data_IF_980065778713
#
_entry.id   IF_980065778713
#
_cell.length_a   1.000
_cell.length_b   1.000
_cell.length_c   1.000
_cell.angle_alpha   90.00
_cell.angle_beta   90.00
_cell.angle_gamma   90.00
#
_symmetry.space_group_name_H-M   'P 1'
#
loop_
_entity.id
_entity.type
_entity.pdbx_description
1 polymer ?
#
# COMPACT_ATOMS: atom_id res chain seq x y z
N UNK A 1 -24.09 -50.84 -5.39
CA UNK A 1 -23.79 -49.86 -4.27
C UNK A 1 -22.70 -49.20 -4.92
N UNK A 2 -22.77 -48.17 -5.53
CA UNK A 2 -21.46 -47.27 -6.04
C UNK A 2 -21.04 -46.31 -4.71
N UNK A 3 -20.11 -46.15 -4.58
CA UNK A 3 -19.62 -44.63 -3.56
C UNK A 3 -18.92 -44.14 -4.45
N UNK A 4 -19.79 -42.83 -4.55
CA UNK A 4 -19.57 -41.70 -5.13
C UNK A 4 -18.54 -40.76 -3.47
N UNK A 5 -17.24 -41.15 -3.77
CA UNK A 5 -16.52 -40.56 -3.37
C UNK A 5 -15.96 -38.62 -3.88
N UNK A 6 -17.03 -37.85 -2.85
CA UNK A 6 -16.72 -36.23 -3.40
C UNK A 6 -15.57 -35.97 -3.06
N UNK A 7 -14.51 -35.78 -3.78
CA UNK A 7 -13.15 -35.35 -3.82
C UNK A 7 -13.67 -33.56 -3.77
N UNK A 8 -14.51 -33.36 -2.39
CA UNK A 8 -14.14 -31.84 -2.05
C UNK A 8 -12.37 -31.08 -2.10
N UNK A 9 -12.09 -31.05 -3.72
CA UNK A 9 -10.66 -29.92 -3.68
C UNK A 9 -10.85 -28.46 -2.94
N UNK A 10 -10.50 -28.54 -1.95
CA UNK A 10 -9.95 -27.11 -0.85
C UNK A 10 -9.21 -26.32 -1.95
N UNK A 11 -9.30 -26.01 -3.00
CA UNK A 11 -8.49 -24.66 -3.59
C UNK A 11 -8.39 -24.01 -2.54
N UNK A 12 -7.23 -24.26 -1.75
CA UNK A 12 -6.46 -22.79 -0.81
C UNK A 12 -6.28 -22.29 -1.41
N UNK A 13 -6.90 -21.09 -2.26
CA UNK A 13 -6.12 -20.18 -2.97
C UNK A 13 -5.33 -19.62 -1.48
N UNK A 14 -3.86 -19.84 -1.74
CA UNK A 14 -2.59 -19.30 -1.57
C UNK A 14 -2.66 -17.57 -2.04
N UNK A 15 -3.70 -16.61 -1.13
CA UNK A 15 -3.12 -15.22 -1.46
C UNK A 15 -2.15 -15.04 -0.56
N UNK A 16 -0.97 -14.49 -0.75
CA UNK A 16 0.46 -14.05 -0.27
C UNK A 16 -0.28 -12.66 0.51
N UNK A 17 -0.62 -12.75 1.91
CA UNK A 17 -0.28 -12.40 3.21
C UNK A 17 0.67 -11.57 3.33
N UNK A 18 0.32 -10.21 2.91
CA UNK A 18 1.65 -9.38 3.22
C UNK A 18 1.88 -9.34 4.73
N UNK A 19 2.59 -9.80 5.06
CA UNK A 19 4.07 -9.79 5.99
C UNK A 19 3.76 -8.37 6.86
N UNK A 20 3.03 -8.02 7.85
CA UNK A 20 3.57 -6.85 8.38
C UNK A 20 4.05 -6.98 9.56
N UNK A 21 5.15 -5.78 9.93
CA UNK A 21 6.33 -6.26 10.93
C UNK A 21 5.38 -5.84 12.63
N UNK A 22 6.06 -6.69 13.54
CA UNK A 22 5.08 -6.13 14.81
C UNK A 22 6.14 -5.49 15.35
N UNK A 23 6.01 -4.56 15.58
CA UNK A 23 6.46 -3.89 16.81
C UNK A 23 5.89 -2.65 17.54
N UNK A 24 4.86 -3.62 17.95
CA UNK A 24 3.89 -3.41 18.70
C UNK A 24 2.16 -3.17 18.71
N UNK A 25 1.20 -3.46 19.26
CA UNK A 25 -0.24 -4.11 18.97
C UNK A 25 -1.11 -2.92 18.48
N UNK A 26 -0.70 -1.60 18.98
CA UNK A 26 -0.64 -0.56 18.33
C UNK A 26 -0.20 -0.45 17.04
N UNK A 27 0.79 -0.35 16.47
CA UNK A 27 1.32 -0.22 15.05
C UNK A 27 0.88 -1.19 14.19
N UNK A 28 0.79 -2.20 14.39
CA UNK A 28 0.53 -3.25 13.42
C UNK A 28 -1.13 -2.96 13.23
N UNK A 29 -1.61 -3.08 14.32
CA UNK A 29 -3.21 -2.69 13.81
C UNK A 29 -3.65 -1.51 12.97
N UNK A 30 -3.02 -0.78 13.22
CA UNK A 30 -2.99 0.62 12.20
C UNK A 30 -2.73 0.28 10.83
N UNK A 31 -1.84 -0.19 11.07
CA UNK A 31 -1.38 -0.80 9.30
C UNK A 31 -3.00 -1.95 8.66
N UNK A 32 -2.64 -2.53 9.25
CA UNK A 32 -3.47 -3.81 8.95
C UNK A 32 -5.14 -2.93 8.80
N UNK A 33 -5.54 -1.80 9.97
CA UNK A 33 -6.46 -1.01 9.40
C UNK A 33 -6.59 -0.25 8.38
N UNK A 34 -5.34 0.22 7.78
CA UNK A 34 -5.12 1.02 6.46
C UNK A 34 -4.91 -0.28 5.05
N UNK A 35 -4.94 -0.97 5.49
CA UNK A 35 -4.69 -2.28 4.39
C UNK A 35 -5.70 -2.33 3.87
N UNK A 36 -6.93 -2.91 5.12
CA UNK A 36 -8.56 -3.05 4.86
C UNK A 36 -9.32 -1.83 4.28
N UNK A 37 -8.83 -0.56 4.42
CA UNK A 37 -9.26 0.74 3.58
C UNK A 37 -9.12 0.67 2.35
N UNK A 38 -7.57 0.13 2.03
CA UNK A 38 -7.28 0.34 0.73
C UNK A 38 -7.90 -0.75 -0.08
N UNK A 39 -8.60 -1.81 0.50
CA UNK A 39 -9.23 -3.24 0.13
C UNK A 39 -10.89 -2.58 -0.36
N UNK A 40 -11.32 -1.88 0.61
CA UNK A 40 -12.38 -1.63 0.75
C UNK A 40 -12.77 0.04 -0.24
N UNK A 41 -11.93 0.89 -1.03
CA UNK A 41 -12.31 1.35 -1.41
C UNK A 41 -11.49 1.74 -2.81
N UNK A 42 -10.38 0.58 -3.37
CA UNK A 42 -9.83 0.32 -3.91
C UNK A 42 -9.48 -0.87 -4.40
N UNK A 43 -10.20 -2.20 -4.31
CA UNK A 43 -9.53 -3.39 -4.64
C UNK A 43 -8.42 -3.79 -5.51
N UNK A 44 -8.66 -2.40 -6.91
CA UNK A 44 -7.23 -2.82 -7.55
C UNK A 44 -6.23 -2.48 -7.72
N UNK A 45 -6.44 -1.71 -6.41
CA UNK A 45 -4.89 -0.86 -6.34
C UNK A 45 -4.34 -2.18 -4.76
N UNK A 46 -5.07 -2.80 -4.21
CA UNK A 46 -5.26 -3.47 -3.27
C UNK A 46 -4.43 -5.16 -4.01
N UNK A 47 -5.08 -5.49 -5.00
CA UNK A 47 -4.70 -6.14 -5.38
C UNK A 47 -3.05 -6.32 -6.12
N UNK A 48 -2.90 -4.76 -6.62
CA UNK A 48 -1.86 -4.72 -7.31
C UNK A 48 -0.55 -4.85 -5.47
N UNK A 49 -1.24 -4.05 -4.56
CA UNK A 49 -0.08 -3.94 -3.24
C UNK A 49 0.14 -5.71 -3.16
N UNK A 50 -0.99 -6.67 -2.95
CA UNK A 50 -0.49 -8.38 -2.72
C UNK A 50 0.17 -8.58 -3.77
N UNK A 51 0.48 -8.28 -4.89
CA UNK A 51 0.93 -8.74 -6.43
C UNK A 51 2.57 -7.98 -6.19
N UNK A 52 2.99 -7.25 -5.04
CA UNK A 52 4.34 -6.37 -5.22
C UNK A 52 4.93 -6.55 -4.13
N UNK A 53 4.13 -6.49 -3.26
CA UNK A 53 4.51 -6.22 -1.52
C UNK A 53 4.33 -7.13 -0.81
N UNK A 54 5.73 -7.79 -0.14
CA UNK A 54 5.64 -9.46 0.54
C UNK A 54 5.45 -8.63 2.15
N UNK A 55 6.04 -7.77 1.95
CA UNK A 55 5.91 -7.00 3.28
C UNK A 55 6.06 -5.59 3.64
N UNK A 56 5.81 -5.47 5.32
CA UNK A 56 5.74 -4.03 5.32
C UNK A 56 6.30 -3.81 6.54
N UNK A 57 7.48 -3.20 6.66
CA UNK A 57 8.38 -2.39 7.87
C UNK A 57 8.60 -1.26 8.33
N UNK A 58 9.22 -0.86 9.24
CA UNK A 58 9.12 0.49 9.81
C UNK A 58 10.40 1.03 10.19
N UNK A 59 10.36 2.18 9.40
CA UNK A 59 11.58 3.13 10.23
C UNK A 59 11.20 4.09 10.72
N UNK A 60 12.23 4.92 11.65
CA UNK A 60 11.98 6.00 12.39
C UNK A 60 12.26 7.41 11.70
N UNK A 61 12.90 6.71 10.20
CA UNK A 61 12.72 8.39 9.25
C UNK A 61 11.94 8.79 8.96
N UNK A 62 11.59 9.98 8.91
CA UNK A 62 10.49 10.87 8.77
C UNK A 62 9.17 10.84 7.83
N UNK A 63 9.70 10.06 6.78
CA UNK A 63 9.57 9.50 5.51
C UNK A 63 8.96 8.12 5.56
N UNK A 64 8.12 7.63 4.63
CA UNK A 64 8.06 6.35 4.34
C UNK A 64 9.40 6.00 2.77
N UNK A 65 9.53 4.91 2.15
CA UNK A 65 10.44 4.58 1.07
C UNK A 65 9.92 2.66 1.19
N UNK A 66 10.50 2.30 0.00
CA UNK A 66 10.74 0.97 0.09
C UNK A 66 12.48 0.29 -0.34
N UNK A 67 12.27 -0.89 -0.18
CA UNK A 67 13.69 -1.60 0.28
C UNK A 67 13.22 -3.17 -0.51
N UNK A 68 14.56 -3.18 -1.40
CA UNK A 68 14.36 -4.73 -2.25
C UNK A 68 13.65 -5.10 -2.76
N UNK A 69 12.57 -3.50 -3.49
CA UNK A 69 11.82 -3.95 -4.63
C UNK A 69 10.32 -4.69 -4.19
N UNK A 70 9.92 -5.42 -2.40
CA UNK A 70 9.08 -5.97 -2.51
C UNK A 70 8.88 -5.75 -0.80
N UNK A 71 9.32 -4.71 -0.78
CA UNK A 71 9.22 -4.32 0.75
C UNK A 71 9.16 -2.86 0.71
N UNK A 72 7.59 -2.32 1.38
CA UNK A 72 7.50 -1.04 2.16
C UNK A 72 7.77 -0.93 3.63
N UNK A 73 8.92 0.43 3.86
CA UNK A 73 9.33 0.75 4.90
C UNK A 73 8.24 2.31 5.42
N UNK A 74 7.50 1.89 6.45
CA UNK A 74 6.63 3.06 6.55
C UNK A 74 7.25 3.52 8.04
N UNK A 75 7.53 5.24 8.00
CA UNK A 75 7.60 6.01 8.91
C UNK A 75 7.02 5.75 10.08
N UNK A 76 7.37 5.78 11.46
CA UNK A 76 6.48 5.48 12.84
C UNK A 76 6.32 6.26 12.72
N UNK A 77 6.52 7.82 12.80
CA UNK A 77 5.70 9.23 12.61
C UNK A 77 4.68 9.08 12.40
N UNK A 78 4.40 8.44 11.00
CA UNK A 78 2.88 8.58 10.14
C UNK A 78 2.23 7.47 11.06
N UNK A 79 2.66 6.20 11.08
CA UNK A 79 1.52 5.57 11.87
C UNK A 79 1.25 6.00 12.95
N UNK A 80 1.93 6.17 13.77
CA UNK A 80 2.14 6.79 14.97
C UNK A 80 0.67 7.61 15.31
N UNK A 81 0.94 8.91 14.26
CA UNK A 81 0.46 10.27 14.41
C UNK A 81 -0.62 10.79 13.62
N UNK A 82 -0.31 9.87 12.12
CA UNK A 82 -1.43 10.29 11.37
C UNK A 82 -2.66 9.53 10.89
N UNK A 83 -3.71 10.10 10.43
CA UNK A 83 -5.11 9.31 10.37
C UNK A 83 -4.71 8.05 9.42
N UNK A 84 -5.94 6.86 9.78
CA UNK A 84 -5.87 5.84 8.53
C UNK A 84 -6.03 6.23 7.34
N UNK A 85 -6.25 7.37 7.08
CA UNK A 85 -6.33 7.48 5.62
C UNK A 85 -4.87 7.99 5.08
N UNK A 86 -3.78 9.01 5.85
CA UNK A 86 -2.47 8.95 5.70
C UNK A 86 -1.50 7.70 5.86
N UNK A 87 -1.99 6.62 6.62
CA UNK A 87 -1.03 5.27 6.47
C UNK A 87 -0.88 4.44 5.09
N UNK A 88 -2.71 4.86 4.47
CA UNK A 88 -3.49 4.23 3.54
C UNK A 88 -2.25 4.74 2.05
N UNK A 89 -2.36 5.98 2.25
CA UNK A 89 -2.08 6.97 1.07
C UNK A 89 -0.62 6.50 1.47
N UNK A 90 0.44 7.12 1.96
CA UNK A 90 1.42 6.26 2.31
C UNK A 90 1.91 5.08 1.01
N UNK A 91 1.02 3.95 1.97
CA UNK A 91 1.03 2.79 1.17
C UNK A 91 0.73 2.28 -0.14
N UNK A 92 -0.18 3.00 -0.53
CA UNK A 92 -0.42 3.34 -1.96
C UNK A 92 0.92 3.69 -2.62
N UNK A 93 1.18 4.57 -2.31
CA UNK A 93 2.34 6.04 -3.00
C UNK A 93 3.29 5.10 -3.09
N UNK A 94 4.08 3.94 -1.74
CA UNK A 94 5.27 3.45 -2.27
C UNK A 94 4.91 2.33 -2.66
N UNK A 95 4.04 1.75 -2.85
CA UNK A 95 3.29 0.65 -3.59
C UNK A 95 4.02 0.49 -4.96
N UNK A 96 3.61 2.16 -5.97
CA UNK A 96 4.09 2.39 -7.06
C UNK A 96 5.34 2.42 -7.14
N UNK A 97 6.34 2.61 -6.30
CA UNK A 97 7.36 2.82 -6.49
C UNK A 97 8.04 1.36 -6.44
N UNK A 98 7.45 0.30 -5.65
CA UNK A 98 7.50 -1.12 -5.91
C UNK A 98 7.92 -1.49 -7.36
N UNK A 99 6.46 -0.74 -8.45
CA UNK A 99 6.70 -1.09 -9.60
C UNK A 99 7.43 -0.14 -10.60
N UNK A 100 8.04 1.16 -10.12
CA UNK A 100 9.16 0.83 -11.09
C UNK A 100 10.42 0.48 -10.72
N UNK A 101 10.83 0.23 -9.25
CA UNK A 101 11.63 -0.89 -9.44
C UNK A 101 12.05 -2.01 -9.59
N UNK A 102 10.90 -3.00 -10.19
CA UNK A 102 10.69 -3.87 -10.61
C UNK A 102 10.39 -4.00 -12.02
N UNK A 103 9.98 -2.98 -12.77
CA UNK A 103 9.75 -3.08 -14.40
C UNK A 103 11.15 -2.50 -15.17
N UNK A 104 12.04 -2.46 -14.91
CA UNK A 104 13.26 -1.54 -15.43
C UNK A 104 12.64 -0.24 -16.19
N UNK A 105 11.67 0.13 -15.91
CA UNK A 105 11.54 1.59 -16.30
C UNK A 105 12.39 2.12 -16.01
N UNK A 106 12.84 2.94 -17.15
CA UNK A 106 13.80 4.22 -17.12
C UNK A 106 12.84 5.60 -16.88
N UNK A 107 12.94 6.36 -16.17
CA UNK A 107 12.31 7.47 -15.56
C UNK A 107 13.34 8.12 -14.76
N UNK A 108 13.48 9.38 -14.92
CA UNK A 108 13.22 10.47 -13.87
C UNK A 108 12.76 10.20 -12.17
N UNK A 109 13.44 10.66 -11.56
CA UNK A 109 13.27 10.39 -10.17
C UNK A 109 12.00 11.46 -9.71
N UNK A 110 11.87 12.88 -10.79
CA UNK A 110 10.64 13.59 -10.70
C UNK A 110 9.13 12.88 -11.21
N UNK A 111 9.92 12.19 -12.43
CA UNK A 111 8.64 11.51 -13.24
C UNK A 111 7.76 10.34 -12.36
N UNK A 112 9.15 9.73 -11.57
CA UNK A 112 8.61 8.63 -10.79
C UNK A 112 7.53 9.92 -9.88
N UNK A 113 8.13 9.74 -9.36
CA UNK A 113 7.23 10.70 -8.12
C UNK A 113 5.80 11.16 -8.55
N UNK A 114 5.89 12.20 -9.41
CA UNK A 114 4.47 12.36 -10.28
C UNK A 114 3.73 11.02 -10.30
N UNK A 115 4.45 10.36 -10.96
CA UNK A 115 3.32 9.24 -11.06
C UNK A 115 2.52 8.54 -9.94
N UNK A 116 3.75 8.25 -8.82
CA UNK A 116 3.27 8.12 -7.12
C UNK A 116 1.97 8.70 -6.61
N UNK A 117 2.44 9.88 -6.62
CA UNK A 117 1.27 10.94 -6.03
C UNK A 117 0.21 10.90 -6.79
N UNK A 118 0.15 11.03 -8.47
CA UNK A 118 -0.85 10.33 -9.41
C UNK A 118 -1.73 9.64 -8.70
N UNK A 119 -1.11 8.00 -8.99
CA UNK A 119 -1.98 6.77 -7.96
C UNK A 119 -1.90 6.81 -7.02
N UNK A 120 -1.26 7.60 -5.68
CA UNK A 120 -1.90 8.31 -4.62
C UNK A 120 -3.38 9.04 -4.60
N UNK A 121 -3.20 10.20 -4.89
CA UNK A 121 -4.36 11.06 -5.21
C UNK A 121 -5.37 10.11 -6.15
N UNK A 122 -5.63 9.23 -7.14
CA UNK A 122 -6.96 8.54 -7.52
C UNK A 122 -7.51 7.64 -6.29
N UNK A 123 -6.62 7.26 -5.65
CA UNK A 123 -6.81 6.37 -4.49
C UNK A 123 -7.72 7.34 -3.49
N UNK A 124 -6.98 8.45 -2.89
CA UNK A 124 -7.89 9.47 -1.90
C UNK A 124 -8.74 9.93 -2.62
N UNK A 125 -9.12 9.86 -4.01
CA UNK A 125 -10.59 10.77 -4.41
C UNK A 125 -11.69 9.52 -4.11
N UNK A 126 -11.30 8.58 -3.89
CA UNK A 126 -12.35 7.25 -3.72
C UNK A 126 -12.94 6.93 -2.34
N UNK A 127 -12.37 8.11 -1.26
CA UNK A 127 -12.62 7.82 -0.02
C UNK A 127 -13.11 9.14 0.77
N UNK A 128 -15.03 8.18 1.23
CA UNK A 128 -15.62 9.63 1.75
C UNK A 128 -14.87 10.41 2.72
N UNK A 129 -15.32 11.80 2.33
CA UNK A 129 -14.78 12.66 3.55
C UNK A 129 -13.16 12.70 3.63
N UNK A 130 -11.99 12.29 3.16
CA UNK A 130 -11.30 12.25 2.68
C UNK A 130 -10.74 13.39 2.76
N UNK A 131 -9.73 13.70 3.93
CA UNK A 131 -8.75 15.32 4.63
C UNK A 131 -8.40 15.75 3.34
N UNK A 132 -9.01 16.89 3.44
CA UNK A 132 -8.82 17.83 2.34
C UNK A 132 -6.89 18.01 2.41
N UNK A 133 -6.57 18.04 2.98
CA UNK A 133 -4.83 18.44 3.02
C UNK A 133 -4.10 17.27 2.26
N UNK A 134 -4.55 15.82 2.49
CA UNK A 134 -3.46 15.00 1.95
C UNK A 134 -4.14 15.03 0.33
N UNK A 135 -5.34 15.48 0.28
CA UNK A 135 -5.89 15.84 -1.49
C UNK A 135 -4.68 16.69 -2.01
N UNK A 136 -4.88 17.91 -1.39
CA UNK A 136 -3.94 19.29 -1.65
C UNK A 136 -2.62 18.65 -1.65
N UNK A 137 -1.80 17.90 -0.75
CA UNK A 137 -0.49 17.71 -0.93
C UNK A 137 -0.64 17.27 -2.44
N UNK A 138 -1.44 15.48 -2.62
CA UNK A 138 -0.80 14.73 -3.57
C UNK A 138 -1.14 15.70 -4.76
N UNK A 139 -1.85 16.89 -5.06
CA UNK A 139 -1.84 17.28 -6.30
C UNK A 139 -0.64 18.50 -6.43
N UNK A 140 -0.17 18.88 -5.49
CA UNK A 140 1.02 20.39 -4.88
C UNK A 140 1.99 19.17 -5.34
N UNK A 141 2.75 18.23 -5.06
CA UNK A 141 3.38 17.34 -5.81
C UNK A 141 3.30 16.73 -7.25
N UNK A 142 2.40 16.63 -7.71
CA UNK A 142 2.25 16.14 -9.32
C UNK A 142 2.74 17.68 -9.58
N UNK A 143 2.33 19.05 -9.23
CA UNK A 143 2.52 20.12 -9.86
C UNK A 143 3.66 20.80 -9.67
N UNK A 144 4.47 19.91 -8.66
CA UNK A 144 5.92 20.57 -8.63
C UNK A 144 7.27 19.49 -8.88
N UNK A 145 6.66 18.20 -10.17
CA UNK A 145 7.47 17.42 -10.29
C UNK A 145 7.55 17.79 -11.41
#
# INVERSE_FOLDING_TARGET
MKLLISFLLLTTSLFSQIKVADVGPNWKNRVDSALILIKKYDSTKYKFLLKHCKQIGFSQLKFSTIEDGNTIILSTYDVNFGSLNNIASAIVHESAHLFFYNSNFFSTASEEERVCYSYELDFLLKIPNCEKYLINNAYKNISSN
#
